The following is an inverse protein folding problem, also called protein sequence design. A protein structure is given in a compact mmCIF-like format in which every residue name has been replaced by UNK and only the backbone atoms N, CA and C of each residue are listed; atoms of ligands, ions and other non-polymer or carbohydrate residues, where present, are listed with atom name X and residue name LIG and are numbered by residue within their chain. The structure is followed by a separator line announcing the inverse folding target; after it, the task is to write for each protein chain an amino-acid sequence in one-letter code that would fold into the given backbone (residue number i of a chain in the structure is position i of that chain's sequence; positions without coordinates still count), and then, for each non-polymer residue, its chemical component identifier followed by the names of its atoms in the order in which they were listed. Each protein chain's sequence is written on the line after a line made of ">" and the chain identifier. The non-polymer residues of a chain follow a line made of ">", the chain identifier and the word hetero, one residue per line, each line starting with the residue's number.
data_IF_494736160469
#
_entry.id   IF_494736160469
#
_cell.length_a   1.000
_cell.length_b   1.000
_cell.length_c   1.000
_cell.angle_alpha   90.00
_cell.angle_beta   90.00
_cell.angle_gamma   90.00
#
_symmetry.space_group_name_H-M   'P 1'
#
loop_
_entity.id
_entity.type
_entity.pdbx_description
1 polymer ?
#
# COMPACT_ATOMS: atom_id res chain seq x y z
N UNK A 1 6.08 -31.73 53.87
CA UNK A 1 7.34 -31.56 53.60
C UNK A 1 7.89 -31.27 52.66
N UNK A 2 8.39 -30.54 52.22
CA UNK A 2 9.14 -29.83 50.95
C UNK A 2 10.08 -31.07 50.42
N UNK A 3 10.01 -31.35 48.86
CA UNK A 3 11.18 -32.01 48.59
C UNK A 3 10.52 -32.29 46.93
N UNK A 4 10.04 -31.58 45.87
CA UNK A 4 10.10 -31.89 44.87
C UNK A 4 10.92 -30.65 43.35
N UNK A 5 11.57 -30.45 44.02
CA UNK A 5 12.75 -29.37 42.99
C UNK A 5 14.12 -30.56 42.78
N UNK A 6 14.26 -30.70 41.17
CA UNK A 6 15.53 -31.52 40.60
C UNK A 6 14.62 -32.55 40.08
N UNK A 7 14.09 -32.26 38.76
CA UNK A 7 14.86 -32.97 37.49
C UNK A 7 14.37 -32.82 36.35
N UNK A 8 15.11 -31.75 35.60
CA UNK A 8 14.91 -31.24 33.88
C UNK A 8 16.18 -31.35 33.84
N UNK A 9 16.42 -32.96 33.38
CA UNK A 9 17.43 -33.12 32.59
C UNK A 9 17.05 -33.93 31.10
N UNK A 10 17.69 -33.33 29.85
CA UNK A 10 17.68 -34.25 28.85
C UNK A 10 16.81 -34.45 28.19
N UNK A 11 16.64 -33.07 27.14
CA UNK A 11 16.11 -32.84 25.88
C UNK A 11 16.91 -32.50 25.22
N UNK A 12 18.26 -32.10 25.08
CA UNK A 12 19.39 -31.32 24.59
C UNK A 12 19.41 -32.20 23.16
N UNK A 13 18.64 -31.59 21.97
CA UNK A 13 18.80 -31.69 20.99
C UNK A 13 17.82 -31.02 20.02
N UNK A 14 17.49 -29.42 20.71
CA UNK A 14 16.58 -28.21 19.90
C UNK A 14 17.79 -28.20 18.45
N UNK A 15 17.41 -28.60 18.04
CA UNK A 15 17.65 -28.10 16.22
C UNK A 15 17.73 -26.63 16.35
N UNK A 16 18.75 -25.86 16.60
CA UNK A 16 19.13 -24.69 16.12
C UNK A 16 19.47 -24.38 14.75
N UNK A 17 18.20 -24.98 13.92
CA UNK A 17 18.22 -23.85 12.27
C UNK A 17 18.21 -22.38 13.10
N UNK A 18 19.47 -21.89 12.71
CA UNK A 18 19.34 -20.73 12.36
C UNK A 18 18.12 -20.16 11.19
N UNK A 19 16.79 -20.20 11.53
CA UNK A 19 15.87 -19.74 10.49
C UNK A 19 16.67 -18.11 10.38
N UNK A 20 17.65 -18.12 10.25
CA UNK A 20 17.46 -16.59 9.48
C UNK A 20 16.54 -16.70 8.44
N UNK A 21 15.44 -16.01 8.82
CA UNK A 21 14.53 -14.99 7.85
C UNK A 21 15.73 -14.08 6.88
N UNK A 22 16.26 -14.26 6.00
CA UNK A 22 16.97 -13.35 4.92
C UNK A 22 15.43 -13.07 4.33
N UNK A 23 15.02 -12.02 5.48
CA UNK A 23 14.27 -11.04 4.53
C UNK A 23 14.86 -10.31 3.22
N UNK A 24 15.26 -11.44 2.33
CA UNK A 24 15.52 -10.51 1.15
C UNK A 24 15.34 -8.87 1.18
N UNK A 25 16.18 -8.45 1.03
CA UNK A 25 15.43 -7.25 1.00
C UNK A 25 14.84 -7.02 -0.44
N UNK A 26 13.53 -6.86 -0.65
CA UNK A 26 12.28 -6.87 -1.53
C UNK A 26 13.10 -5.42 -2.00
N UNK A 27 13.93 -5.64 -3.23
CA UNK A 27 14.13 -4.17 -4.22
C UNK A 27 12.86 -3.45 -4.31
N UNK A 28 11.78 -2.94 -3.65
CA UNK A 28 11.11 -2.25 -3.95
C UNK A 28 11.76 -1.23 -5.11
N UNK A 29 11.12 -0.97 -6.23
CA UNK A 29 11.97 -0.01 -7.17
C UNK A 29 11.70 1.52 -6.87
N UNK A 30 11.62 2.01 -5.21
CA UNK A 30 11.55 2.81 -4.76
C UNK A 30 12.85 3.33 -4.53
N UNK A 31 12.97 4.85 -5.40
CA UNK A 31 14.00 5.66 -5.19
C UNK A 31 13.80 6.07 -3.76
N UNK A 32 15.39 5.77 -2.84
CA UNK A 32 15.40 5.82 -1.81
C UNK A 32 15.88 7.83 -1.00
N UNK A 33 15.92 8.46 -2.24
CA UNK A 33 15.29 9.99 -2.16
C UNK A 33 13.94 10.25 -1.75
N UNK A 34 13.21 9.43 -2.28
CA UNK A 34 11.63 9.54 -2.56
C UNK A 34 11.08 8.70 -1.30
N UNK A 35 11.46 7.61 -0.69
CA UNK A 35 11.50 7.45 0.80
C UNK A 35 11.80 8.05 1.81
N UNK A 36 12.92 8.78 1.45
CA UNK A 36 13.14 9.65 2.24
C UNK A 36 12.79 11.15 2.68
N UNK A 37 12.26 11.57 1.44
CA UNK A 37 11.18 12.71 1.12
C UNK A 37 9.74 12.39 2.00
N UNK A 38 8.93 10.88 1.43
CA UNK A 38 7.86 10.52 2.68
C UNK A 38 8.48 10.43 4.30
N UNK A 39 9.47 10.38 4.22
CA UNK A 39 9.73 9.94 5.83
C UNK A 39 9.94 11.45 6.55
N UNK A 40 10.69 12.47 5.98
CA UNK A 40 11.06 13.76 6.62
C UNK A 40 9.22 14.41 6.31
N UNK A 41 8.41 14.22 5.29
CA UNK A 41 7.39 14.62 5.26
C UNK A 41 6.43 13.61 6.52
N UNK A 42 6.63 12.82 6.71
CA UNK A 42 5.98 12.17 7.61
C UNK A 42 6.38 12.72 9.27
N UNK A 43 7.54 12.80 9.41
CA UNK A 43 8.32 13.18 10.61
C UNK A 43 7.84 14.73 10.46
N UNK A 44 7.43 15.54 9.31
CA UNK A 44 7.10 16.93 9.69
C UNK A 44 6.07 17.26 10.32
N UNK A 45 5.66 18.25 10.93
CA UNK A 45 4.47 19.40 11.32
C UNK A 45 3.52 19.30 10.67
N UNK A 46 3.46 19.25 9.53
CA UNK A 46 2.50 19.57 8.31
C UNK A 46 1.71 18.79 7.87
N UNK A 47 1.86 17.16 8.26
CA UNK A 47 0.70 16.23 8.74
C UNK A 47 0.07 16.69 9.63
N UNK A 48 -1.42 17.20 9.22
CA UNK A 48 -2.51 17.26 10.23
C UNK A 48 -3.59 16.07 10.34
N UNK A 49 -3.48 15.75 11.22
CA UNK A 49 -4.67 14.41 11.94
C UNK A 49 -6.22 14.92 10.80
N UNK A 50 -6.41 13.63 10.41
CA UNK A 50 -7.42 13.48 9.47
C UNK A 50 -8.75 13.16 10.46
N UNK A 51 -10.05 13.98 10.58
CA UNK A 51 -10.68 13.54 10.84
C UNK A 51 -11.93 12.51 10.02
N UNK A 52 -12.54 12.02 10.79
CA UNK A 52 -13.28 10.55 10.09
C UNK A 52 -13.86 11.54 8.61
N UNK A 53 -14.68 12.61 9.33
CA UNK A 53 -15.94 13.22 8.43
C UNK A 53 -14.68 13.51 7.32
N UNK A 54 -13.47 14.43 7.38
CA UNK A 54 -12.50 14.45 6.18
C UNK A 54 -11.90 13.24 5.33
N UNK A 55 -12.03 12.33 6.06
CA UNK A 55 -11.36 11.46 5.37
C UNK A 55 -12.74 10.58 4.41
N UNK A 56 -13.83 10.42 5.29
CA UNK A 56 -14.66 10.06 4.29
C UNK A 56 -15.08 11.30 3.14
N UNK A 57 -14.93 12.43 3.27
CA UNK A 57 -15.45 13.23 2.27
C UNK A 57 -13.69 13.45 0.94
N UNK A 58 -12.72 13.16 1.69
CA UNK A 58 -11.90 12.64 0.73
C UNK A 58 -11.67 11.27 0.07
N UNK A 59 -12.48 10.38 0.35
CA UNK A 59 -13.24 9.41 -0.37
C UNK A 59 -14.09 9.33 -1.12
N UNK A 60 -14.95 10.13 -1.06
CA UNK A 60 -16.13 10.67 -2.22
C UNK A 60 -15.75 11.12 -3.03
N UNK A 61 -14.62 12.16 -2.92
CA UNK A 61 -14.35 12.86 -3.85
C UNK A 61 -13.48 12.09 -5.20
N UNK A 62 -13.18 10.93 -4.48
CA UNK A 62 -12.00 9.88 -5.70
C UNK A 62 -13.29 9.83 -6.88
N UNK A 63 -15.21 9.53 -6.57
CA UNK A 63 -16.24 9.12 -6.77
C UNK A 63 -16.05 10.00 -8.02
N UNK A 64 -16.04 11.44 -7.70
CA UNK A 64 -16.63 12.70 -8.32
C UNK A 64 -16.30 12.56 -10.00
N UNK A 65 -14.82 12.00 -10.94
CA UNK A 65 -14.83 11.86 -12.11
C UNK A 65 -14.87 10.88 -12.46
N UNK A 66 -15.48 9.89 -11.85
CA UNK A 66 -16.23 8.62 -12.62
C UNK A 66 -17.72 8.65 -13.74
N UNK A 67 -17.79 7.84 -14.39
CA UNK A 67 -19.21 7.90 -15.29
C UNK A 67 -20.29 7.38 -14.55
N UNK A 68 -21.29 7.99 -14.61
CA UNK A 68 -22.66 7.81 -13.73
C UNK A 68 -22.41 6.23 -13.26
N UNK A 69 -22.37 5.02 -14.18
CA UNK A 69 -22.25 4.13 -13.30
C UNK A 69 -21.21 3.45 -12.60
N UNK A 70 -20.21 3.84 -13.15
CA UNK A 70 -18.73 3.74 -12.04
C UNK A 70 -19.10 4.06 -10.82
N UNK A 71 -19.39 5.42 -10.76
CA UNK A 71 -19.86 6.85 -9.38
C UNK A 71 -20.53 6.00 -8.68
N UNK A 72 -21.62 5.23 -8.62
CA UNK A 72 -22.36 4.46 -8.20
C UNK A 72 -22.04 3.55 -7.31
N UNK A 73 -20.92 2.92 -8.07
CA UNK A 73 -20.37 1.38 -7.46
C UNK A 73 -19.12 1.95 -6.54
N UNK A 74 -18.73 3.16 -6.97
CA UNK A 74 -17.63 3.62 -5.74
C UNK A 74 -18.13 4.05 -4.83
N UNK A 75 -19.53 4.51 -4.88
CA UNK A 75 -20.20 5.56 -3.58
C UNK A 75 -20.37 3.83 -2.63
N UNK A 76 -20.71 3.04 -3.68
CA UNK A 76 -21.04 1.73 -2.34
C UNK A 76 -19.69 1.50 -1.77
N UNK A 77 -18.84 1.05 -2.25
CA UNK A 77 -17.46 0.44 -1.62
C UNK A 77 -17.04 1.47 -0.75
N UNK A 78 -16.60 2.52 -1.16
CA UNK A 78 -16.58 3.77 -0.15
C UNK A 78 -17.41 3.84 1.25
N UNK A 79 -18.67 3.54 1.42
CA UNK A 79 -19.57 3.41 2.00
C UNK A 79 -19.74 1.95 2.58
N UNK A 80 -18.65 0.90 2.28
CA UNK A 80 -18.37 -0.47 2.95
C UNK A 80 -19.73 -1.52 2.37
N UNK A 81 -20.53 -0.93 1.44
CA UNK A 81 -21.68 -1.90 0.68
C UNK A 81 -20.57 -3.43 0.27
N UNK A 82 -21.80 -4.26 0.36
CA UNK A 82 -21.26 -5.76 -0.08
C UNK A 82 -21.63 -6.72 0.50
N UNK A 83 -21.51 -7.96 0.07
CA UNK A 83 -21.65 -9.44 0.72
C UNK A 83 -20.00 -9.46 1.46
N UNK A 84 -19.77 -9.32 2.85
CA UNK A 84 -18.41 -9.70 3.55
C UNK A 84 -18.18 -11.38 3.97
N UNK A 85 -17.26 -11.96 2.95
CA UNK A 85 -16.30 -13.03 3.16
C UNK A 85 -15.74 -13.18 3.94
N UNK A 86 -15.19 -14.12 4.69
CA UNK A 86 -14.00 -14.50 5.30
C UNK A 86 -14.10 -14.17 7.45
N UNK A 87 -13.16 -13.79 7.66
CA UNK A 87 -12.68 -13.77 9.26
C UNK A 87 -11.73 -12.71 9.40
N UNK A 88 -11.30 -12.16 10.29
CA UNK A 88 -9.94 -11.33 11.47
C UNK A 88 -9.05 -12.53 11.53
N UNK A 89 -9.67 -13.30 11.95
CA UNK A 89 -8.60 -14.54 12.12
C UNK A 89 -7.94 -15.37 10.97
N UNK A 90 -9.10 -15.37 10.11
CA UNK A 90 -9.07 -16.01 9.14
C UNK A 90 -8.10 -15.20 7.86
N UNK A 91 -6.92 -13.78 8.36
CA UNK A 91 -6.38 -12.95 7.68
C UNK A 91 -7.16 -11.83 6.52
N UNK A 92 -8.71 -11.70 7.36
CA UNK A 92 -9.61 -10.67 6.02
C UNK A 92 -11.00 -10.98 6.29
N UNK A 93 -11.26 -9.56 6.13
CA UNK A 93 -12.64 -9.49 5.35
C UNK A 93 -12.67 -8.96 3.74
N UNK A 94 -13.14 -9.87 2.63
CA UNK A 94 -13.50 -9.33 1.22
C UNK A 94 -14.91 -9.09 1.46
N UNK A 95 -14.76 -8.27 0.26
CA UNK A 95 -16.19 -7.21 0.36
C UNK A 95 -17.04 -7.96 -1.36
N UNK A 96 -17.46 -8.52 -1.84
CA UNK A 96 -18.13 -8.61 -2.86
C UNK A 96 -19.41 -7.76 -3.07
N UNK A 97 -19.54 -7.19 -4.36
CA UNK A 97 -20.71 -6.66 -5.04
C UNK A 97 -20.68 -6.36 -6.77
N UNK A 98 -21.64 -7.17 -6.85
CA UNK A 98 -22.33 -7.29 -7.89
C UNK A 98 -23.23 -6.52 -8.98
N UNK A 99 -22.47 -6.47 -10.10
CA UNK A 99 -23.30 -5.57 -10.80
C UNK A 99 -23.46 -5.86 -12.63
N UNK A 100 -24.63 -6.56 -12.68
CA UNK A 100 -25.24 -6.52 -13.93
C UNK A 100 -25.63 -5.79 -14.90
N UNK A 101 -24.99 -5.60 -15.94
CA UNK A 101 -26.04 -4.62 -17.20
C UNK A 101 -26.11 -5.55 -18.57
N UNK A 102 -26.89 -4.86 -19.09
CA UNK A 102 -27.29 -5.44 -20.80
C UNK A 102 -25.83 -5.30 -21.32
N UNK A 103 -25.18 -6.51 -22.59
CA UNK A 103 -23.88 -6.35 -22.94
C UNK A 103 -23.94 -5.12 -23.69
N UNK A 104 -24.86 -4.60 -24.68
CA UNK A 104 -24.66 -3.14 -24.96
C UNK A 104 -24.39 -2.05 -24.53
N UNK A 105 -25.07 -1.84 -23.09
CA UNK A 105 -24.44 -1.01 -22.21
C UNK A 105 -23.11 -0.62 -21.28
N UNK A 106 -22.72 -2.20 -21.58
CA UNK A 106 -21.20 -2.30 -21.41
C UNK A 106 -20.03 -2.36 -22.26
N UNK A 107 -20.57 -2.45 -23.83
CA UNK A 107 -19.85 -2.19 -24.73
C UNK A 107 -20.20 -0.41 -24.88
N UNK A 108 -20.50 -0.17 -24.79
CA UNK A 108 -20.68 1.91 -24.96
C UNK A 108 -19.93 2.34 -23.74
N UNK A 109 -20.20 1.64 -22.60
CA UNK A 109 -18.96 2.44 -21.00
C UNK A 109 -17.75 2.11 -21.66
N UNK A 110 -17.54 0.75 -22.10
CA UNK A 110 -16.02 0.23 -22.23
C UNK A 110 -15.06 1.43 -23.33
N UNK A 111 -16.01 1.54 -24.40
CA UNK A 111 -15.70 2.57 -26.03
C UNK A 111 -15.31 3.92 -24.85
N UNK A 112 -15.86 4.28 -23.85
CA UNK A 112 -15.82 5.67 -23.46
C UNK A 112 -14.74 5.67 -21.97
N UNK A 113 -14.17 4.08 -21.93
CA UNK A 113 -13.39 4.15 -20.97
C UNK A 113 -11.84 4.97 -21.69
N UNK A 114 -11.23 5.98 -21.76
CA UNK A 114 -10.26 6.48 -22.41
C UNK A 114 -9.17 5.28 -21.49
N UNK A 115 -8.32 6.22 -22.73
CA UNK A 115 -6.66 5.24 -21.64
C UNK A 115 -6.44 5.07 -20.26
N UNK A 116 -6.51 4.03 -19.93
CA UNK A 116 -5.95 4.36 -18.43
C UNK A 116 -4.68 5.27 -18.59
N UNK A 117 -4.34 6.53 -18.07
CA UNK A 117 -3.32 6.98 -18.38
C UNK A 117 -2.95 6.22 -16.68
N UNK A 118 -2.10 5.26 -16.23
CA UNK A 118 -1.64 4.63 -14.91
C UNK A 118 -0.97 6.34 -14.68
N UNK A 119 -0.68 6.85 -13.43
CA UNK A 119 0.47 7.82 -13.19
C UNK A 119 1.56 7.52 -13.97
N UNK A 120 1.82 8.79 -14.88
CA UNK A 120 3.00 8.29 -15.92
C UNK A 120 4.26 7.81 -15.06
N UNK A 121 5.04 6.47 -14.78
CA UNK A 121 5.58 6.16 -13.95
C UNK A 121 7.39 6.86 -14.42
N UNK A 122 6.98 8.07 -14.97
CA UNK A 122 8.02 9.09 -15.31
C UNK A 122 8.58 9.07 -13.64
N UNK A 123 8.96 8.30 -12.95
CA UNK A 123 9.83 8.94 -12.23
C UNK A 123 11.20 9.52 -12.84
N UNK A 124 10.99 10.59 -13.13
CA UNK A 124 12.19 11.91 -13.53
C UNK A 124 13.03 11.67 -12.71
N UNK A 125 13.92 10.87 -12.46
CA UNK A 125 15.13 10.34 -12.28
C UNK A 125 15.67 12.25 -12.21
N UNK A 126 16.05 12.62 -11.26
CA UNK A 126 16.70 14.03 -10.97
C UNK A 126 18.48 13.41 -11.57
N UNK A 127 18.41 14.38 -12.64
CA UNK A 127 19.95 14.33 -13.45
C UNK A 127 20.25 15.52 -12.33
N UNK A 128 20.82 14.79 -11.45
CA UNK A 128 21.70 15.54 -10.21
C UNK A 128 23.17 15.97 -11.51
N UNK A 129 23.11 17.33 -12.27
CA UNK A 129 24.28 18.02 -12.84
C UNK A 129 25.33 17.57 -11.74
N UNK A 130 26.13 16.57 -12.01
CA UNK A 130 27.44 16.45 -11.48
C UNK A 130 28.37 17.82 -11.86
N UNK A 131 28.03 18.93 -10.82
CA UNK A 131 29.14 19.37 -10.54
C UNK A 131 30.08 19.32 -10.35
N UNK A 132 30.78 19.36 -11.52
CA UNK A 132 32.25 18.68 -11.62
C UNK A 132 33.40 19.78 -10.46
N UNK A 133 33.56 19.79 -9.19
CA UNK A 133 34.54 20.48 -8.61
C UNK A 133 35.42 19.71 -9.02
N UNK A 134 36.55 20.71 -10.00
CA UNK A 134 37.45 20.67 -10.44
C UNK A 134 38.58 20.97 -9.08
N UNK A 135 38.98 19.87 -8.89
CA UNK A 135 39.88 20.12 -8.05
C UNK A 135 41.60 20.81 -8.32
N UNK A 136 41.80 21.40 -7.27
CA UNK A 136 42.97 22.57 -7.81
C UNK A 136 44.18 21.59 -7.82
N UNK A 137 45.06 22.01 -9.12
CA UNK A 137 46.49 21.34 -9.38
C UNK A 137 47.25 21.30 -8.53
N UNK A 138 48.05 20.78 -7.65
CA UNK A 138 48.99 21.02 -6.79
C UNK A 138 50.39 21.83 -7.92
N UNK A 139 51.11 22.42 -6.95
CA UNK A 139 52.33 22.87 -7.74
C UNK A 139 53.62 22.10 -7.37
#
# INVERSE_FOLDING_TARGET
>A
MNKITRLMLLCGAMAALPALAQETPYQTNMNKSDAQAEARAARGADLTSVTPQQALNNALQRCDPLPTYFKSDCIARVKGQGEGFGSVTGGGILMESKTTLPASQLQAEEKNVGPVMLPRQDYQRPQHQRKHKKAPANQ
#
